data_IF_825843235641
#
_entry.id   IF_825843235641
#
_cell.length_a   1.000
_cell.length_b   1.000
_cell.length_c   1.000
_cell.angle_alpha   90.00
_cell.angle_beta   90.00
_cell.angle_gamma   90.00
#
_symmetry.space_group_name_H-M   'P 1'
#
loop_
_entity.id
_entity.type
_entity.pdbx_description
1 polymer ?
#
# COMPACT_ATOMS: atom_id res chain seq x y z
N UNK A 1 41.60 105.80 9.11
CA UNK A 1 41.04 105.96 7.68
C UNK A 1 39.50 105.14 8.64
N UNK A 2 38.49 105.32 7.27
CA UNK A 2 36.81 105.15 7.85
C UNK A 2 36.78 103.83 8.27
N UNK A 3 36.07 104.19 9.47
CA UNK A 3 34.75 102.81 9.59
C UNK A 3 33.62 103.38 9.62
N UNK A 4 33.34 103.17 7.76
CA UNK A 4 31.34 103.30 7.73
C UNK A 4 30.78 101.59 8.28
N UNK A 5 29.65 101.81 8.35
CA UNK A 5 29.05 100.10 8.93
C UNK A 5 27.40 100.46 9.80
N UNK A 6 26.95 101.62 9.68
CA UNK A 6 25.54 101.78 10.40
C UNK A 6 24.34 100.48 8.97
N UNK A 7 24.34 98.91 9.86
CA UNK A 7 23.51 98.13 9.49
C UNK A 7 21.89 98.07 10.38
N UNK A 8 21.31 99.90 9.79
CA UNK A 8 19.94 99.54 10.09
C UNK A 8 19.07 98.10 10.49
N UNK A 9 19.44 97.67 11.50
CA UNK A 9 18.38 96.02 11.22
C UNK A 9 16.81 96.57 11.69
N UNK A 10 15.99 96.92 10.23
CA UNK A 10 14.69 96.98 10.29
C UNK A 10 13.74 96.16 11.29
N UNK A 11 13.15 96.43 12.26
CA UNK A 11 12.53 95.73 13.40
C UNK A 11 11.23 95.17 12.49
N UNK A 12 11.54 94.21 12.33
CA UNK A 12 9.96 93.07 11.90
C UNK A 12 9.06 92.48 13.02
N UNK A 13 8.32 93.05 12.35
CA UNK A 13 6.87 92.63 13.72
C UNK A 13 7.51 91.31 14.31
N UNK A 14 6.73 91.98 15.67
CA UNK A 14 6.68 90.68 16.26
C UNK A 14 6.18 89.12 15.51
N UNK A 15 5.21 89.97 14.86
CA UNK A 15 3.53 88.95 14.69
C UNK A 15 4.61 87.51 13.68
N UNK A 16 5.35 88.54 12.63
CA UNK A 16 5.89 88.00 11.51
C UNK A 16 6.97 87.20 12.07
N UNK A 17 7.97 87.72 13.31
CA UNK A 17 8.54 87.04 13.37
C UNK A 17 8.43 85.46 14.11
N UNK A 18 6.83 85.33 14.74
CA UNK A 18 6.52 84.08 15.36
C UNK A 18 6.13 83.61 14.28
N UNK A 19 5.21 84.01 12.98
CA UNK A 19 4.75 83.07 11.62
C UNK A 19 5.60 83.03 11.10
N UNK A 20 6.78 83.04 11.09
CA UNK A 20 7.97 82.22 10.15
C UNK A 20 8.43 81.17 11.40
N UNK A 21 8.50 81.17 12.72
CA UNK A 21 9.36 80.36 13.59
C UNK A 21 7.94 78.74 13.61
N UNK A 22 6.82 79.19 13.36
CA UNK A 22 5.69 77.41 13.97
C UNK A 22 6.32 77.12 12.73
N UNK A 23 6.71 77.17 11.46
CA UNK A 23 6.76 76.20 10.37
C UNK A 23 8.32 75.62 10.73
N UNK A 24 9.47 76.09 11.21
CA UNK A 24 10.66 75.91 11.20
C UNK A 24 10.60 74.78 12.73
N UNK A 25 9.60 74.97 13.71
CA UNK A 25 9.84 73.77 14.76
C UNK A 25 9.39 73.02 13.95
N UNK A 26 8.09 73.07 13.31
CA UNK A 26 7.43 71.83 12.83
C UNK A 26 8.26 71.15 11.68
N UNK A 27 8.81 71.49 10.77
CA UNK A 27 9.98 70.72 9.78
C UNK A 27 11.08 70.25 10.92
N UNK A 28 11.83 70.78 11.74
CA UNK A 28 12.78 70.15 12.78
C UNK A 28 12.39 69.26 13.43
N UNK A 29 11.34 69.14 14.20
CA UNK A 29 10.38 68.09 14.62
C UNK A 29 9.98 66.75 13.95
N UNK A 30 9.46 67.15 12.35
CA UNK A 30 9.39 65.88 11.59
C UNK A 30 10.57 65.29 11.21
N UNK A 31 11.60 65.93 11.02
CA UNK A 31 13.24 65.57 10.35
C UNK A 31 13.66 64.72 11.59
N UNK A 32 13.55 65.04 12.49
CA UNK A 32 13.68 64.67 13.99
C UNK A 32 13.41 63.32 14.53
N UNK A 33 12.25 63.19 14.29
CA UNK A 33 11.29 62.05 13.77
C UNK A 33 11.28 60.75 13.01
N UNK A 34 11.61 61.41 11.92
CA UNK A 34 12.04 60.59 10.88
C UNK A 34 12.63 59.95 11.17
N UNK A 35 14.05 60.03 11.73
CA UNK A 35 15.23 59.23 12.16
C UNK A 35 14.99 58.24 13.06
N UNK A 36 13.99 58.94 14.16
CA UNK A 36 13.69 57.81 15.07
C UNK A 36 12.84 56.97 14.30
N UNK A 37 12.18 57.01 13.58
CA UNK A 37 11.18 55.82 12.80
C UNK A 37 12.07 55.25 12.26
N UNK A 38 13.15 55.34 10.77
CA UNK A 38 14.45 54.65 10.92
C UNK A 38 15.03 53.81 11.23
N UNK A 39 15.18 53.92 12.60
CA UNK A 39 15.70 53.70 13.58
C UNK A 39 15.03 52.24 14.64
N UNK A 40 13.42 52.33 14.75
CA UNK A 40 12.19 51.48 14.53
C UNK A 40 11.93 50.33 12.96
N UNK A 41 13.11 49.89 12.71
CA UNK A 41 12.78 48.72 11.88
C UNK A 41 12.65 47.90 12.72
N UNK A 42 11.51 47.22 12.26
CA UNK A 42 11.07 45.95 13.23
C UNK A 42 11.78 44.92 12.47
N UNK A 43 13.02 45.13 13.57
CA UNK A 43 14.09 43.07 13.73
C UNK A 43 13.33 42.40 14.57
N UNK A 44 11.97 41.75 13.86
CA UNK A 44 12.10 40.33 14.18
C UNK A 44 13.47 39.92 13.82
N UNK A 45 13.54 39.26 14.87
CA UNK A 45 15.05 38.09 15.13
C UNK A 45 14.70 37.02 14.80
N UNK A 46 14.24 36.95 13.41
CA UNK A 46 13.80 35.24 12.50
C UNK A 46 15.04 34.32 12.23
N UNK A 47 16.01 34.59 13.39
CA UNK A 47 17.31 33.47 13.80
C UNK A 47 17.47 33.18 14.88
N UNK A 48 16.50 32.75 15.66
CA UNK A 48 16.07 31.89 17.01
C UNK A 48 16.48 30.69 15.94
N UNK A 49 17.76 30.34 15.50
CA UNK A 49 18.59 29.06 15.10
C UNK A 49 17.99 28.04 16.30
N UNK A 50 16.17 27.83 16.81
CA UNK A 50 16.51 26.53 16.94
C UNK A 50 17.20 25.54 16.13
N UNK A 51 18.14 24.73 16.30
CA UNK A 51 18.69 22.97 15.70
C UNK A 51 17.12 23.29 15.97
N UNK A 52 16.95 22.88 14.47
CA UNK A 52 15.25 22.04 14.23
C UNK A 52 15.91 20.62 13.61
N UNK A 53 16.37 19.76 14.67
CA UNK A 53 16.59 18.50 14.99
C UNK A 53 15.33 18.37 15.12
N UNK A 54 14.75 17.73 13.71
CA UNK A 54 13.51 17.48 12.75
C UNK A 54 13.45 15.72 13.24
N UNK A 55 13.87 15.79 14.59
CA UNK A 55 13.56 14.16 15.21
C UNK A 55 12.22 13.76 15.20
N UNK A 56 11.85 12.91 14.37
CA UNK A 56 10.45 12.21 14.48
C UNK A 56 9.48 13.62 13.43
N UNK A 57 8.65 13.10 12.82
CA UNK A 57 7.63 13.08 12.29
C UNK A 57 6.62 13.20 13.19
N UNK A 58 5.89 14.64 13.95
CA UNK A 58 5.16 14.56 15.02
C UNK A 58 3.79 13.84 14.38
N UNK A 59 3.28 12.72 15.24
CA UNK A 59 2.73 11.87 14.98
C UNK A 59 1.55 12.35 15.90
N UNK A 60 0.57 13.08 15.41
CA UNK A 60 -0.02 13.60 16.32
C UNK A 60 -1.44 12.22 16.75
N UNK A 61 -1.72 12.40 17.86
CA UNK A 61 -3.13 11.79 18.67
C UNK A 61 -3.94 11.45 17.34
N UNK A 62 -4.61 12.39 16.47
CA UNK A 62 -5.43 12.17 16.00
C UNK A 62 -5.73 11.27 14.63
N UNK A 63 -4.09 10.72 14.74
CA UNK A 63 -3.48 10.28 13.39
C UNK A 63 -3.49 8.70 14.15
N UNK A 64 -3.42 8.24 15.04
CA UNK A 64 -3.72 6.87 16.31
C UNK A 64 -4.99 6.86 16.43
N UNK A 65 -5.53 8.15 16.18
CA UNK A 65 -7.55 7.58 16.81
C UNK A 65 -8.33 7.15 15.09
N UNK A 66 -7.61 7.46 14.09
CA UNK A 66 -7.67 6.89 12.90
C UNK A 66 -7.54 5.64 12.56
N UNK A 67 -5.88 5.50 12.84
CA UNK A 67 -5.63 4.30 12.56
C UNK A 67 -6.20 3.10 13.51
N UNK A 68 -6.46 3.35 14.65
CA UNK A 68 -7.29 2.95 15.66
C UNK A 68 -8.83 2.01 14.83
N UNK A 69 -9.60 3.26 14.15
CA UNK A 69 -10.90 3.27 13.94
C UNK A 69 -10.83 2.22 12.70
N UNK A 70 -10.36 2.35 11.58
CA UNK A 70 -9.88 1.83 10.46
C UNK A 70 -9.37 0.46 10.33
N UNK A 71 -8.43 0.36 11.04
CA UNK A 71 -8.26 -1.63 11.98
C UNK A 71 -9.21 -2.03 12.33
N UNK A 72 -10.11 -1.30 13.03
CA UNK A 72 -12.08 -1.49 14.07
C UNK A 72 -12.84 -1.81 13.06
N UNK A 73 -12.93 -1.09 11.69
CA UNK A 73 -14.07 -1.32 10.40
C UNK A 73 -12.82 -2.36 9.72
N UNK A 74 -12.13 -2.73 9.15
CA UNK A 74 -11.85 -3.61 8.36
C UNK A 74 -11.89 -5.30 9.45
N UNK A 75 -11.44 -4.84 10.77
CA UNK A 75 -12.09 -6.01 11.79
C UNK A 75 -13.60 -6.85 11.65
N UNK A 76 -14.34 -5.78 11.47
CA UNK A 76 -15.83 -5.67 11.42
C UNK A 76 -16.20 -6.60 10.17
N UNK A 77 -15.73 -5.76 9.30
CA UNK A 77 -16.15 -6.66 7.89
C UNK A 77 -15.81 -7.62 7.56
N UNK A 78 -14.32 -8.23 7.85
CA UNK A 78 -13.55 -9.70 8.05
C UNK A 78 -15.01 -10.27 8.95
N UNK A 79 -15.56 -10.14 10.03
CA UNK A 79 -16.31 -11.13 10.29
C UNK A 79 -17.67 -11.10 10.34
N UNK A 80 -17.71 -9.69 9.32
CA UNK A 80 -19.64 -9.55 8.78
C UNK A 80 -18.98 -11.10 7.57
N UNK A 81 -18.34 -10.98 6.87
CA UNK A 81 -17.94 -11.96 5.87
C UNK A 81 -17.69 -13.42 6.09
N UNK A 82 -16.61 -14.07 7.10
CA UNK A 82 -16.87 -15.01 7.66
C UNK A 82 -17.98 -15.36 8.51
N UNK A 83 -18.80 -14.92 9.14
CA UNK A 83 -20.21 -14.65 9.67
C UNK A 83 -21.21 -15.69 8.36
N UNK A 84 -20.73 -15.24 7.39
CA UNK A 84 -21.60 -15.05 6.43
C UNK A 84 -21.25 -17.02 5.96
N UNK A 85 -20.08 -17.23 5.92
CA UNK A 85 -19.44 -18.80 5.50
C UNK A 85 -20.17 -19.50 6.58
N UNK A 86 -19.66 -19.26 8.19
CA UNK A 86 -19.66 -19.97 9.22
C UNK A 86 -21.48 -20.29 9.53
N UNK A 87 -22.45 -19.41 9.31
CA UNK A 87 -23.80 -19.64 9.38
C UNK A 87 -24.49 -20.78 8.20
N UNK A 88 -23.82 -20.27 7.44
CA UNK A 88 -24.49 -21.40 5.99
C UNK A 88 -23.74 -23.06 5.83
N UNK A 89 -22.80 -23.05 6.77
CA UNK A 89 -21.71 -24.33 6.49
C UNK A 89 -22.77 -25.69 6.44
N UNK A 90 -24.08 -25.94 7.23
CA UNK A 90 -24.48 -27.05 7.06
C UNK A 90 -25.98 -26.87 6.21
N UNK A 91 -25.83 -25.94 4.99
CA UNK A 91 -27.18 -25.90 4.40
C UNK A 91 -26.94 -27.14 3.24
N UNK A 92 -28.29 -27.70 3.26
CA UNK A 92 -28.02 -28.70 2.55
C UNK A 92 -28.94 -28.21 1.00
N UNK A 93 -28.47 -28.53 0.00
CA UNK A 93 -29.27 -27.80 -1.37
C UNK A 93 -29.50 -28.74 -2.64
N UNK A 94 -29.74 -28.26 -3.43
CA UNK A 94 -29.34 -29.16 -5.36
C UNK A 94 -27.75 -28.84 -5.76
N UNK A 95 -27.37 -29.70 -6.57
CA UNK A 95 -25.85 -29.71 -6.98
C UNK A 95 -26.02 -27.63 -7.66
N UNK A 96 -26.79 -27.44 -7.98
CA UNK A 96 -26.76 -26.21 -8.39
C UNK A 96 -26.72 -24.87 -7.64
N UNK A 97 -27.54 -24.83 -6.46
CA UNK A 97 -27.55 -24.02 -4.90
C UNK A 97 -26.07 -24.39 -4.43
N UNK A 98 -25.48 -25.52 -4.49
CA UNK A 98 -24.21 -25.76 -3.75
C UNK A 98 -23.13 -24.79 -4.58
N UNK A 99 -23.26 -24.86 -6.13
CA UNK A 99 -22.81 -24.46 -6.64
C UNK A 99 -22.36 -22.84 -6.58
N UNK A 100 -23.82 -22.42 -6.74
CA UNK A 100 -23.86 -21.02 -6.66
C UNK A 100 -22.88 -20.15 -5.04
N UNK A 101 -23.54 -21.37 -3.77
CA UNK A 101 -22.75 -21.02 -2.43
C UNK A 101 -21.64 -21.22 -3.25
N UNK A 102 -20.91 -21.80 -3.54
CA UNK A 102 -19.71 -21.66 -3.40
C UNK A 102 -18.76 -20.59 -4.30
N UNK A 103 -19.44 -20.19 -5.32
CA UNK A 103 -19.32 -19.25 -6.08
C UNK A 103 -19.16 -17.75 -5.17
N UNK A 104 -20.17 -17.37 -4.52
CA UNK A 104 -20.49 -16.75 -2.91
C UNK A 104 -19.49 -16.48 -2.38
N UNK A 105 -19.27 -17.72 -1.86
CA UNK A 105 -17.91 -18.18 -0.58
C UNK A 105 -16.55 -18.10 -1.16
N UNK A 106 -16.21 -18.40 -2.27
CA UNK A 106 -14.69 -17.90 -2.78
C UNK A 106 -15.23 -16.25 -3.08
N UNK A 107 -15.92 -15.98 -3.46
CA UNK A 107 -16.03 -13.99 -3.47
C UNK A 107 -15.63 -13.72 -1.92
N UNK A 108 -16.67 -14.12 -0.98
CA UNK A 108 -16.02 -13.76 0.62
C UNK A 108 -14.84 -13.92 0.84
N UNK A 109 -14.49 -15.00 0.45
CA UNK A 109 -12.92 -15.56 0.75
C UNK A 109 -11.84 -14.25 0.48
N UNK A 110 -12.11 -13.84 -0.65
CA UNK A 110 -10.90 -12.78 -1.92
C UNK A 110 -11.37 -11.54 -0.93
N UNK A 111 -12.37 -11.05 -0.41
CA UNK A 111 -13.07 -10.06 0.57
C UNK A 111 -11.69 -10.02 1.65
N UNK A 112 -12.49 -11.30 2.86
CA UNK A 112 -11.61 -11.77 3.77
C UNK A 112 -10.47 -10.95 3.66
N UNK A 113 -9.46 -11.65 2.71
CA UNK A 113 -8.14 -11.69 2.43
C UNK A 113 -7.30 -10.53 2.20
N UNK A 114 -8.42 -9.56 1.47
CA UNK A 114 -7.95 -7.94 1.10
C UNK A 114 -8.10 -7.12 2.50
N UNK A 115 -9.46 -7.44 3.21
CA UNK A 115 -9.46 -6.64 4.53
C UNK A 115 -8.27 -7.14 5.58
N UNK A 116 -8.01 -8.77 5.69
CA UNK A 116 -6.29 -9.09 6.32
C UNK A 116 -5.55 -8.05 5.96
N UNK A 117 -5.45 -8.30 4.88
CA UNK A 117 -4.02 -7.25 3.90
C UNK A 117 -4.03 -6.08 4.42
N UNK A 118 -5.16 -4.90 4.80
CA UNK A 118 -5.32 -3.86 5.31
C UNK A 118 -5.16 -3.98 6.72
N UNK A 119 -5.93 -4.60 7.13
CA UNK A 119 -5.29 -4.49 9.12
C UNK A 119 -3.74 -4.80 9.03
N UNK A 120 -2.60 -5.65 8.20
CA UNK A 120 -1.17 -5.60 8.46
C UNK A 120 -0.59 -4.56 8.28
N UNK A 121 -1.16 -3.76 6.58
CA UNK A 121 -0.77 -2.50 6.27
C UNK A 121 -0.79 -1.25 7.40
N UNK A 122 -1.57 -1.26 8.52
CA UNK A 122 -2.38 -0.22 8.85
C UNK A 122 -1.30 -0.96 10.51
N UNK A 123 -1.15 -1.68 10.44
CA UNK A 123 -0.23 -2.68 12.00
C UNK A 123 1.43 -1.97 11.57
N UNK A 124 1.65 -2.16 10.24
CA UNK A 124 3.06 -1.84 10.18
C UNK A 124 3.45 -0.16 10.05
N UNK A 125 2.39 0.38 9.56
CA UNK A 125 2.21 1.57 9.42
C UNK A 125 2.33 2.41 11.28
N UNK A 126 1.77 1.85 12.07
CA UNK A 126 1.60 1.85 13.59
C UNK A 126 2.77 1.82 13.89
N UNK A 127 3.82 0.05 13.87
CA UNK A 127 4.54 0.04 14.22
C UNK A 127 6.37 0.97 13.68
N UNK A 128 5.78 1.78 12.77
CA UNK A 128 7.09 2.60 12.04
C UNK A 128 6.76 3.82 13.20
N UNK A 129 5.44 4.41 13.29
CA UNK A 129 5.18 5.33 14.19
C UNK A 129 6.24 5.12 15.78
N UNK A 130 5.63 3.88 16.32
CA UNK A 130 6.24 3.25 17.51
C UNK A 130 7.59 3.23 17.87
N UNK A 131 8.30 2.71 16.52
CA UNK A 131 9.85 2.86 16.20
C UNK A 131 10.46 4.02 16.44
N UNK A 132 9.77 5.00 15.34
CA UNK A 132 10.14 6.52 15.43
C UNK A 132 10.28 7.03 16.47
N UNK A 133 9.39 6.60 17.59
CA UNK A 133 9.21 7.80 18.47
C UNK A 133 10.20 6.86 19.39
N UNK A 134 10.43 5.55 19.77
CA UNK A 134 11.30 5.12 20.35
C UNK A 134 12.49 5.32 20.06
N UNK A 135 13.04 5.64 19.19
CA UNK A 135 14.56 5.75 18.73
C UNK A 135 14.57 7.82 19.34
N UNK A 136 13.37 8.14 18.72
CA UNK A 136 13.99 9.91 19.64
C UNK A 136 14.10 9.71 21.22
N UNK A 137 13.40 8.84 21.96
CA UNK A 137 13.31 8.79 23.04
C UNK A 137 14.89 8.42 23.92
N UNK A 138 15.37 7.62 23.16
CA UNK A 138 17.03 6.83 23.20
C UNK A 138 18.04 7.85 23.14
N UNK A 139 17.57 8.84 21.84
CA UNK A 139 18.41 10.28 21.79
C UNK A 139 18.12 11.68 22.36
N UNK A 140 16.54 12.29 22.47
CA UNK A 140 16.53 12.80 22.65
C UNK A 140 15.14 12.75 23.90
N UNK A 141 15.80 12.02 25.40
CA UNK A 141 14.73 11.52 26.42
C UNK A 141 14.54 13.11 27.13
N UNK A 142 13.26 13.90 26.37
CA UNK A 142 12.88 15.09 26.58
C UNK A 142 10.82 14.60 27.21
N UNK A 143 10.46 15.35 27.69
CA UNK A 143 8.92 14.80 28.53
C UNK A 143 7.91 14.78 27.51
N UNK A 144 8.29 15.35 26.58
CA UNK A 144 7.46 15.61 25.63
C UNK A 144 7.66 14.54 24.28
N UNK A 145 8.69 13.77 24.63
CA UNK A 145 8.99 12.36 23.35
C UNK A 145 7.80 11.73 24.17
N UNK A 146 8.37 11.73 25.82
CA UNK A 146 7.61 10.58 26.48
C UNK A 146 6.34 10.58 26.64
N UNK A 147 5.70 11.36 26.62
CA UNK A 147 3.83 11.97 26.35
C UNK A 147 3.76 11.66 24.58
N UNK A 148 4.36 11.86 23.82
CA UNK A 148 4.25 11.23 22.95
C UNK A 148 4.06 9.17 22.73
N UNK A 149 5.39 8.72 23.18
CA UNK A 149 5.25 7.30 23.53
C UNK A 149 4.06 6.88 23.97
N UNK A 150 3.37 7.35 24.85
CA UNK A 150 2.37 7.15 26.00
C UNK A 150 0.93 6.81 25.06
N UNK A 151 0.65 7.56 24.05
CA UNK A 151 -0.58 7.49 23.50
C UNK A 151 -0.13 6.81 21.76
N UNK A 152 1.20 6.77 21.51
CA UNK A 152 1.23 5.58 20.07
C UNK A 152 1.39 4.16 20.87
N UNK A 153 1.92 4.29 21.79
CA UNK A 153 1.90 2.83 22.49
C UNK A 153 0.52 2.11 22.70
N UNK A 154 -0.52 3.09 23.09
CA UNK A 154 -1.65 2.71 23.46
C UNK A 154 -2.22 2.82 22.37
N UNK A 155 -2.20 2.66 21.04
CA UNK A 155 -2.89 2.66 19.62
C UNK A 155 -1.99 1.22 19.16
N UNK A 156 -0.86 1.55 19.11
CA UNK A 156 0.14 -0.03 18.89
C UNK A 156 -0.57 -1.11 19.38
N UNK A 157 -0.71 -1.10 20.90
CA UNK A 157 -1.47 -2.29 21.59
C UNK A 157 -2.51 -2.62 21.29
N UNK A 158 -3.31 -1.60 21.02
CA UNK A 158 -4.98 -1.96 20.36
C UNK A 158 -4.70 -2.67 18.82
N UNK A 159 -4.10 -1.76 18.15
CA UNK A 159 -4.16 -2.07 16.49
C UNK A 159 -3.11 -4.20 16.22
N UNK A 160 -1.78 -3.87 17.36
CA UNK A 160 -1.47 -5.13 17.53
C UNK A 160 -2.69 -6.16 18.28
N UNK A 161 -3.59 -6.11 19.30
CA UNK A 161 -4.91 -6.98 20.15
C UNK A 161 -5.22 -7.13 18.52
N UNK A 162 -6.17 -5.87 17.96
CA UNK A 162 -6.72 -6.57 16.56
C UNK A 162 -6.13 -7.72 15.76
N UNK A 163 -4.86 -7.51 14.86
CA UNK A 163 -4.27 -8.42 14.72
C UNK A 163 -4.25 -9.53 15.16
N UNK A 164 -3.68 -9.70 16.41
CA UNK A 164 -3.49 -11.15 17.31
C UNK A 164 -4.62 -11.63 17.08
N UNK A 165 -5.97 -11.16 17.72
CA UNK A 165 -7.05 -11.30 17.82
C UNK A 165 -7.58 -12.43 16.37
N UNK A 166 -7.45 -12.08 15.08
CA UNK A 166 -7.52 -12.52 13.93
C UNK A 166 -6.77 -13.41 13.43
N UNK A 167 -5.74 -13.60 13.49
CA UNK A 167 -4.22 -14.59 13.80
C UNK A 167 -4.77 -15.81 14.69
N UNK A 168 -5.45 -15.51 15.79
CA UNK A 168 -5.82 -16.78 17.03
C UNK A 168 -6.94 -17.54 16.45
N UNK A 169 -7.77 -16.84 15.64
CA UNK A 169 -8.65 -17.36 14.94
C UNK A 169 -8.71 -17.71 13.74
N UNK A 170 -7.98 -17.87 13.17
CA UNK A 170 -7.62 -19.01 11.97
C UNK A 170 -8.55 -18.58 10.93
N UNK A 171 -8.98 -17.24 10.60
CA UNK A 171 -10.20 -17.04 9.98
C UNK A 171 -10.41 -17.61 8.43
N UNK A 172 -9.24 -17.30 7.83
CA UNK A 172 -8.96 -17.22 6.20
C UNK A 172 -8.87 -19.33 5.89
N UNK A 173 -8.30 -19.98 7.06
CA UNK A 173 -7.98 -21.19 7.11
C UNK A 173 -9.31 -21.83 7.33
N UNK A 174 -9.93 -21.56 8.25
CA UNK A 174 -11.83 -21.92 8.57
C UNK A 174 -12.51 -21.83 7.13
N UNK A 175 -11.83 -20.54 6.77
CA UNK A 175 -12.81 -20.27 5.18
C UNK A 175 -11.88 -21.58 4.29
N UNK A 176 -10.89 -22.12 3.81
CA UNK A 176 -10.66 -22.86 3.14
C UNK A 176 -11.09 -24.09 3.54
N UNK A 177 -11.28 -24.39 4.47
CA UNK A 177 -11.85 -25.50 5.37
C UNK A 177 -13.27 -26.18 5.06
N UNK A 178 -14.28 -24.93 5.06
CA UNK A 178 -15.46 -24.24 5.02
C UNK A 178 -15.85 -25.22 2.70
N UNK A 179 -14.87 -24.33 2.21
CA UNK A 179 -14.78 -24.38 0.54
C UNK A 179 -14.18 -25.89 0.36
N UNK A 180 -13.86 -26.50 0.62
CA UNK A 180 -13.17 -27.95 0.11
C UNK A 180 -14.24 -28.68 1.11
N UNK A 181 -14.70 -28.76 1.96
CA UNK A 181 -16.18 -29.29 2.49
C UNK A 181 -17.04 -29.35 1.56
N UNK A 182 -17.45 -27.99 1.16
CA UNK A 182 -18.28 -27.55 0.03
C UNK A 182 -18.28 -28.03 -1.42
N UNK A 183 -17.29 -28.20 -1.73
CA UNK A 183 -16.50 -28.85 -2.70
C UNK A 183 -16.54 -30.67 -2.96
N UNK A 184 -16.13 -31.08 -1.85
CA UNK A 184 -16.18 -32.19 -1.38
C UNK A 184 -17.59 -32.63 -1.62
N UNK A 185 -19.04 -31.87 -0.85
CA UNK A 185 -20.14 -32.30 -0.76
C UNK A 185 -20.65 -32.18 -1.99
N UNK A 186 -20.23 -30.98 -3.40
CA UNK A 186 -21.40 -30.70 -4.77
C UNK A 186 -20.06 -31.95 -5.39
N UNK A 187 -19.18 -32.17 -5.25
CA UNK A 187 -18.38 -34.20 -5.91
C UNK A 187 -19.35 -35.33 -5.75
N UNK A 188 -19.57 -35.50 -4.22
CA UNK A 188 -20.60 -36.55 -4.00
C UNK A 188 -21.89 -36.69 -4.40
N UNK A 189 -22.88 -35.39 -4.86
CA UNK A 189 -23.93 -35.32 -4.93
C UNK A 189 -23.63 -35.49 -6.48
N UNK A 190 -22.90 -35.24 -7.54
CA UNK A 190 -22.48 -35.35 -9.12
C UNK A 190 -22.58 -36.40 -9.36
N UNK A 191 -21.72 -37.60 -8.48
CA UNK A 191 -21.55 -38.64 -8.42
C UNK A 191 -22.46 -40.00 -8.16
N UNK A 192 -23.81 -39.32 -6.97
CA UNK A 192 -25.06 -40.28 -6.70
C UNK A 192 -25.80 -39.99 -7.96
N UNK A 193 -25.77 -38.56 -8.79
CA UNK A 193 -26.98 -38.57 -9.22
C UNK A 193 -26.32 -39.24 -11.08
N UNK A 194 -25.44 -39.34 -11.48
CA UNK A 194 -24.26 -39.78 -12.39
C UNK A 194 -24.84 -41.27 -12.13
N UNK A 195 -24.78 -41.75 -11.17
CA UNK A 195 -24.75 -43.52 -10.81
C UNK A 195 -26.54 -43.60 -10.64
N UNK A 196 -27.47 -43.00 -10.11
CA UNK A 196 -28.63 -43.25 -10.25
C UNK A 196 -29.21 -43.38 -11.98
N UNK A 197 -28.82 -41.94 -12.61
CA UNK A 197 -29.12 -42.31 -14.25
C UNK A 197 -28.64 -43.49 -14.44
N UNK A 198 -27.88 -43.90 -14.50
CA UNK A 198 -26.89 -45.54 -15.05
C UNK A 198 -27.94 -46.62 -14.57
N UNK A 199 -28.51 -46.67 -13.28
CA UNK A 199 -29.67 -47.29 -13.16
C UNK A 199 -30.77 -47.66 -13.35
N UNK A 200 -31.37 -46.17 -13.39
CA UNK A 200 -32.81 -45.91 -14.38
C UNK A 200 -32.33 -46.54 -16.32
N UNK A 201 -31.44 -46.54 -16.88
CA UNK A 201 -30.99 -46.77 -18.07
C UNK A 201 -31.17 -48.62 -17.93
N UNK A 202 -31.02 -49.43 -17.32
CA UNK A 202 -31.27 -50.66 -17.48
C UNK A 202 -32.42 -51.04 -16.95
N UNK A 203 -33.18 -50.64 -16.39
CA UNK A 203 -34.41 -51.18 -16.03
C UNK A 203 -35.48 -50.94 -17.37
N UNK A 204 -35.40 -50.63 -18.70
CA UNK A 204 -36.12 -50.42 -19.56
C UNK A 204 -36.42 -52.16 -20.31
N UNK A 205 -37.66 -52.62 -20.27
CA UNK A 205 -37.93 -53.94 -20.41
C UNK A 205 -37.79 -54.46 -22.01
N UNK A 206 -36.94 -55.54 -21.93
CA UNK A 206 -36.85 -56.17 -23.54
C UNK A 206 -37.68 -57.21 -23.70
N UNK A 207 -38.91 -56.48 -24.88
CA UNK A 207 -40.03 -57.68 -24.89
C UNK A 207 -38.88 -58.42 -25.91
N UNK A 208 -39.86 -59.98 -25.57
CA UNK A 208 -39.27 -61.55 -26.01
C UNK A 208 -39.86 -61.54 -27.24
N UNK A 209 -38.81 -61.53 -28.87
CA UNK A 209 -39.34 -62.35 -29.89
C UNK A 209 -38.27 -61.89 -30.56
N UNK A 210 -37.59 -62.74 -31.47
CA UNK A 210 -37.67 -64.50 -31.39
C UNK A 210 -36.58 -64.52 -31.86
N UNK A 211 -36.32 -66.14 -31.45
CA UNK A 211 -35.55 -66.81 -32.38
C UNK A 211 -35.53 -67.00 -33.36
N UNK A 212 -34.55 -67.43 -34.32
CA UNK A 212 -33.41 -68.61 -34.39
C UNK A 212 -32.36 -68.16 -35.61
N UNK A 213 -31.37 -68.80 -35.09
CA UNK A 213 -30.37 -69.11 -36.62
C UNK A 213 -29.44 -67.86 -36.56
N UNK A 214 -28.04 -68.15 -36.88
CA UNK A 214 -27.27 -69.65 -37.56
C UNK A 214 -25.58 -68.83 -37.38
N UNK A 215 -25.12 -70.42 -36.59
CA UNK A 215 -24.00 -70.06 -36.24
C UNK A 215 -23.27 -70.13 -37.45
N UNK A 216 -21.40 -69.24 -37.62
CA UNK A 216 -20.40 -69.99 -37.41
C UNK A 216 -19.10 -69.08 -37.70
N UNK A 217 -18.00 -69.94 -36.86
CA UNK A 217 -16.77 -69.57 -37.28
C UNK A 217 -16.01 -68.47 -36.10
N UNK A 218 -14.66 -69.12 -35.68
CA UNK A 218 -13.84 -69.14 -35.32
C UNK A 218 -12.35 -69.72 -35.79
N UNK A 219 -11.27 -68.87 -35.09
CA UNK A 219 -9.93 -69.00 -35.46
C UNK A 219 -9.41 -68.86 -36.51
N UNK A 220 -7.71 -68.20 -37.39
CA UNK A 220 -7.11 -68.14 -36.60
C UNK A 220 -6.82 -66.76 -36.33
N UNK A 221 -5.00 -65.91 -35.71
CA UNK A 221 -4.07 -67.14 -35.48
C UNK A 221 -3.21 -66.23 -34.97
N UNK A 222 -1.99 -66.57 -34.15
CA UNK A 222 -1.12 -66.24 -33.13
C UNK A 222 0.02 -65.19 -34.05
N UNK A 223 0.72 -64.54 -33.83
CA UNK A 223 1.88 -63.87 -32.85
C UNK A 223 3.23 -64.02 -33.56
N UNK A 224 4.19 -63.82 -32.97
CA UNK A 224 5.75 -63.50 -33.12
C UNK A 224 6.03 -62.97 -34.93
N UNK A 225 7.09 -62.29 -34.45
CA UNK A 225 8.02 -61.95 -33.84
C UNK A 225 9.33 -60.61 -34.12
N UNK A 226 9.76 -59.62 -33.56
CA UNK A 226 10.30 -58.99 -33.63
C UNK A 226 10.86 -57.97 -35.09
N UNK A 227 11.58 -57.15 -34.48
CA UNK A 227 12.81 -56.10 -35.75
C UNK A 227 12.06 -54.70 -36.53
N UNK A 228 12.61 -53.60 -36.77
CA UNK A 228 13.15 -53.02 -36.01
C UNK A 228 13.40 -51.35 -36.80
N UNK A 229 13.89 -50.40 -35.48
CA UNK A 229 13.63 -48.95 -36.08
C UNK A 229 14.39 -48.61 -37.38
N UNK A 230 14.09 -47.64 -38.22
CA UNK A 230 14.57 -46.83 -39.60
C UNK A 230 14.31 -47.30 -41.17
N UNK A 231 14.05 -47.05 -41.95
CA UNK A 231 14.67 -45.35 -42.37
C UNK A 231 13.54 -44.74 -43.37
N UNK A 232 14.45 -43.18 -43.45
CA UNK A 232 14.36 -42.76 -45.16
C UNK A 232 13.53 -42.46 -45.82
N UNK A 233 13.07 -41.56 -46.74
CA UNK A 233 12.80 -40.48 -46.82
C UNK A 233 12.33 -39.48 -48.25
N UNK A 234 12.08 -38.27 -48.35
CA UNK A 234 12.29 -37.71 -49.43
C UNK A 234 12.59 -35.79 -48.76
N UNK A 235 13.09 -35.09 -48.96
CA UNK A 235 13.66 -34.52 -50.31
C UNK A 235 12.91 -33.67 -50.94
N UNK A 236 12.77 -32.47 -51.44
CA UNK A 236 14.20 -31.45 -51.44
C UNK A 236 13.98 -29.80 -51.62
N UNK A 237 14.79 -29.15 -50.94
CA UNK A 237 16.44 -29.04 -50.23
C UNK A 237 16.35 -28.37 -48.99
N UNK A 238 17.30 -27.22 -48.79
CA UNK A 238 18.28 -26.62 -49.60
C UNK A 238 19.52 -25.86 -48.41
N UNK A 239 20.31 -24.94 -48.89
CA UNK A 239 21.42 -24.70 -48.09
C UNK A 239 21.32 -23.04 -48.03
N UNK A 240 22.46 -22.73 -46.96
CA UNK A 240 23.70 -23.10 -46.29
C UNK A 240 24.29 -22.71 -44.89
N UNK A 241 25.08 -23.36 -44.38
CA UNK A 241 25.64 -23.21 -43.08
C UNK A 241 26.80 -21.95 -42.87
N UNK A 242 26.49 -21.50 -41.63
CA UNK A 242 28.59 -21.62 -40.79
C UNK A 242 28.07 -21.58 -39.25
N UNK A 243 28.43 -21.40 -38.60
CA UNK A 243 29.71 -22.61 -37.57
C UNK A 243 30.26 -21.60 -36.87
N UNK A 244 30.30 -20.72 -36.35
CA UNK A 244 30.90 -21.23 -34.48
C UNK A 244 32.33 -21.23 -34.03
N UNK A 245 33.00 -20.90 -32.93
CA UNK A 245 34.08 -20.41 -32.78
C UNK A 245 34.36 -19.07 -32.82
N UNK A 246 35.53 -18.57 -32.04
CA UNK A 246 35.94 -19.18 -30.84
C UNK A 246 36.44 -17.95 -29.70
N UNK A 247 35.83 -17.82 -28.66
CA UNK A 247 36.45 -17.55 -27.41
C UNK A 247 37.30 -16.02 -26.80
N UNK A 248 36.94 -15.62 -25.44
CA UNK A 248 37.50 -14.93 -24.47
C UNK A 248 37.99 -13.43 -25.04
N UNK A 249 38.17 -13.02 -23.69
CA UNK A 249 39.01 -11.83 -22.55
C UNK A 249 37.42 -10.39 -22.73
N UNK A 250 37.46 -10.05 -21.50
CA UNK A 250 38.30 -9.47 -20.29
C UNK A 250 37.90 -7.89 -20.99
N UNK A 251 37.81 -7.04 -20.32
CA UNK A 251 37.91 -6.16 -18.85
C UNK A 251 36.98 -5.76 -18.10
N UNK A 252 36.98 -5.63 -17.24
CA UNK A 252 35.98 -4.65 -16.13
C UNK A 252 36.74 -3.39 -16.02
N UNK A 253 35.93 -2.23 -16.15
CA UNK A 253 36.88 -1.17 -15.25
C UNK A 253 35.92 -0.29 -14.54
N UNK A 254 35.96 -0.24 -13.49
CA UNK A 254 35.59 0.64 -12.32
C UNK A 254 36.89 2.03 -12.61
N UNK A 255 36.45 3.65 -12.99
CA UNK A 255 37.06 4.24 -11.98
C UNK A 255 36.46 6.04 -11.78
N UNK A 256 36.57 6.56 -10.36
CA UNK A 256 36.67 7.89 -10.04
C UNK A 256 37.89 8.25 -9.09
N UNK A 257 38.04 9.19 -9.13
CA UNK A 257 38.02 10.45 -9.64
C UNK A 257 38.57 11.39 -10.57
N UNK A 258 38.39 13.14 -10.90
CA UNK A 258 39.24 13.63 -9.93
C UNK A 258 39.02 15.24 -10.52
N UNK A 259 38.93 16.19 -9.87
CA UNK A 259 38.36 17.37 -9.97
C UNK A 259 39.88 18.71 -10.68
N UNK A 260 39.52 19.36 -11.72
CA UNK A 260 40.14 20.25 -12.28
C UNK A 260 39.37 21.25 -12.45
N UNK A 261 39.34 22.46 -11.57
CA UNK A 261 38.73 23.67 -11.76
C UNK A 261 39.39 24.63 -13.34
N UNK A 262 37.70 25.34 -13.82
CA UNK A 262 38.20 26.52 -14.81
C UNK A 262 37.34 27.64 -14.59
N UNK A 263 37.06 28.88 -14.64
CA UNK A 263 36.44 30.04 -14.40
C UNK A 263 35.44 30.53 -15.52
N UNK A 264 34.53 30.93 -15.10
CA UNK A 264 34.09 32.08 -15.69
C UNK A 264 33.26 32.99 -15.17
#
# INVERSE_FOLDING_TARGET
>A
MCTMGDVVMKKFSKKVRNMLILPCICSMAFYMGSQVVTYTEASFSNQQTVQSDLSAAIVFPKTIEKLIEEAKKHKDAIFTHYNVINSAVNSNGTVAELEDKLAVWKQHREVIKVEITAVQSIYTEIESYYNEVVEDIKVNNRESAQEILKYVQAGFTQIQSIRNDMDKQEILQKVDEHIQALEKQITEEKMKQTNEAKKQTSEQPKTPSQQEQQSSKQEEKKQENNANVEQQKQVQEDNLASTQSEKSKEEVKQEAPTAVETKQ
#
